data_IF_292397506082
#
_entry.id   IF_292397506082
#
_cell.length_a   1.000
_cell.length_b   1.000
_cell.length_c   1.000
_cell.angle_alpha   90.00
_cell.angle_beta   90.00
_cell.angle_gamma   90.00
#
_symmetry.space_group_name_H-M   'P 1'
#
loop_
_entity.id
_entity.type
_entity.pdbx_description
1 polymer ?
#
# COMPACT_ATOMS: atom_id res chain seq x y z
N UNK A 1 -23.56 -26.09 -25.18
CA UNK A 1 -23.27 -26.07 -23.84
C UNK A 1 -23.87 -25.63 -22.80
N UNK A 2 -24.21 -26.12 -21.97
CA UNK A 2 -24.96 -25.94 -20.90
C UNK A 2 -24.50 -24.59 -20.04
N UNK A 3 -25.13 -23.53 -19.77
CA UNK A 3 -24.53 -22.27 -18.83
C UNK A 3 -24.99 -22.75 -17.80
N UNK A 4 -23.85 -22.44 -16.95
CA UNK A 4 -24.24 -22.17 -15.56
C UNK A 4 -25.25 -21.62 -14.73
N UNK A 5 -26.04 -22.05 -13.57
CA UNK A 5 -26.99 -21.25 -13.18
C UNK A 5 -25.84 -19.86 -11.98
N UNK A 6 -26.42 -18.94 -11.61
CA UNK A 6 -25.72 -18.40 -11.02
C UNK A 6 -25.38 -18.82 -9.73
N UNK A 7 -26.46 -19.24 -9.08
CA UNK A 7 -26.07 -20.11 -7.86
C UNK A 7 -24.56 -20.78 -7.83
N UNK A 8 -24.44 -21.89 -9.09
CA UNK A 8 -23.67 -22.57 -9.37
C UNK A 8 -22.62 -22.13 -9.23
N UNK A 9 -21.92 -20.85 -10.01
CA UNK A 9 -21.28 -20.02 -10.08
C UNK A 9 -20.46 -19.26 -8.80
N UNK A 10 -21.83 -19.24 -7.80
CA UNK A 10 -21.21 -18.56 -6.52
C UNK A 10 -20.69 -19.25 -5.54
N UNK A 11 -21.27 -20.70 -6.23
CA UNK A 11 -20.75 -21.59 -5.14
C UNK A 11 -18.87 -21.92 -5.69
N UNK A 12 -19.02 -22.28 -7.19
CA UNK A 12 -17.63 -22.15 -7.07
C UNK A 12 -16.57 -20.82 -6.64
N UNK A 13 -17.11 -19.84 -6.81
CA UNK A 13 -16.27 -18.49 -6.15
C UNK A 13 -15.83 -18.95 -4.84
N UNK A 14 -16.67 -18.67 -4.04
CA UNK A 14 -16.65 -19.36 -2.68
C UNK A 14 -15.40 -20.11 -2.31
N UNK A 15 -15.49 -21.35 -2.91
CA UNK A 15 -14.80 -22.78 -2.64
C UNK A 15 -13.81 -22.43 -3.02
N UNK A 16 -13.26 -21.65 -4.17
CA UNK A 16 -12.23 -21.12 -5.15
C UNK A 16 -11.17 -19.97 -4.08
N UNK A 17 -11.76 -19.08 -4.05
CA UNK A 17 -11.53 -17.95 -3.02
C UNK A 17 -11.40 -18.59 -1.65
N UNK A 18 -11.97 -19.17 -0.55
CA UNK A 18 -11.68 -19.88 0.78
C UNK A 18 -10.55 -21.22 0.35
N UNK A 19 -10.43 -21.59 -0.45
CA UNK A 19 -9.44 -22.54 -0.39
C UNK A 19 -8.04 -22.04 -0.88
N UNK A 20 -7.73 -20.77 -1.47
CA UNK A 20 -6.79 -19.98 -1.73
C UNK A 20 -6.16 -19.05 -1.12
N UNK A 21 -7.16 -18.39 -0.23
CA UNK A 21 -7.15 -17.21 0.38
C UNK A 21 -7.22 -17.65 2.11
N UNK A 22 -7.48 -18.50 2.10
CA UNK A 22 -8.23 -18.48 3.44
C UNK A 22 -9.34 -17.56 4.21
N UNK A 23 -9.88 -17.36 3.45
CA UNK A 23 -10.88 -16.14 3.76
C UNK A 23 -12.62 -16.85 3.20
N UNK A 24 -13.22 -16.05 4.52
CA UNK A 24 -14.68 -16.52 4.45
C UNK A 24 -15.52 -15.23 3.83
N UNK A 25 -14.64 -14.27 3.91
CA UNK A 25 -15.45 -12.73 3.43
C UNK A 25 -15.94 -12.96 2.25
N UNK A 26 -17.36 -12.98 2.07
CA UNK A 26 -17.79 -12.37 0.70
C UNK A 26 -18.56 -11.27 0.45
N UNK A 27 -18.49 -10.64 -0.92
CA UNK A 27 -19.00 -9.58 -1.33
C UNK A 27 -19.47 -9.51 -2.44
N UNK A 28 -20.61 -8.88 -3.05
CA UNK A 28 -21.30 -8.98 -4.10
C UNK A 28 -20.55 -8.33 -5.13
N UNK A 29 -19.55 -7.28 -4.72
CA UNK A 29 -18.94 -6.78 -6.23
C UNK A 29 -17.38 -7.35 -6.73
N UNK A 30 -17.40 -8.51 -5.33
CA UNK A 30 -16.04 -9.71 -5.29
C UNK A 30 -17.16 -10.42 -6.71
N UNK A 31 -17.79 -10.90 -6.14
CA UNK A 31 -18.43 -12.32 -7.17
C UNK A 31 -18.55 -11.62 -8.63
N UNK A 32 -19.48 -10.30 -8.27
CA UNK A 32 -19.52 -9.79 -10.19
C UNK A 32 -18.31 -9.18 -10.66
N UNK A 33 -17.32 -8.75 -10.19
CA UNK A 33 -15.94 -8.70 -10.78
C UNK A 33 -15.12 -9.83 -11.38
N UNK A 34 -15.05 -11.00 -10.44
CA UNK A 34 -14.76 -12.49 -10.74
C UNK A 34 -15.41 -12.93 -12.00
N UNK A 35 -16.74 -12.88 -12.02
CA UNK A 35 -17.82 -13.37 -12.50
C UNK A 35 -18.04 -12.94 -14.38
N UNK A 36 -17.73 -11.02 -14.25
CA UNK A 36 -17.35 -10.42 -15.58
C UNK A 36 -15.58 -10.54 -16.00
N UNK A 37 -14.56 -11.17 -14.99
CA UNK A 37 -13.84 -11.15 -15.51
C UNK A 37 -13.41 -12.71 -15.95
N UNK A 38 -14.32 -13.48 -15.41
CA UNK A 38 -14.39 -15.01 -16.23
C UNK A 38 -14.76 -14.83 -17.24
N UNK A 39 -16.02 -14.65 -17.55
CA UNK A 39 -16.50 -14.15 -18.80
C UNK A 39 -15.68 -13.53 -19.95
N UNK A 40 -15.34 -12.38 -19.51
CA UNK A 40 -14.40 -11.97 -20.31
C UNK A 40 -12.99 -13.01 -20.86
N UNK A 41 -12.69 -13.97 -20.06
CA UNK A 41 -11.56 -14.89 -20.16
C UNK A 41 -12.12 -16.18 -21.20
N UNK A 42 -13.27 -16.51 -21.29
CA UNK A 42 -14.14 -17.90 -22.01
C UNK A 42 -13.92 -17.86 -23.17
N UNK A 43 -12.97 -16.90 -24.23
CA UNK A 43 -12.36 -17.31 -25.59
C UNK A 43 -11.11 -17.08 -25.92
N UNK A 44 -10.74 -18.08 -26.31
CA UNK A 44 -9.62 -18.84 -26.39
C UNK A 44 -8.57 -17.70 -27.26
N UNK A 45 -9.56 -16.96 -28.00
CA UNK A 45 -8.63 -15.68 -28.49
C UNK A 45 -8.29 -14.40 -27.64
N UNK A 46 -8.76 -14.51 -26.44
CA UNK A 46 -9.04 -13.10 -26.15
C UNK A 46 -8.08 -13.44 -24.39
N UNK A 47 -7.59 -14.58 -24.09
CA UNK A 47 -6.28 -14.55 -23.49
C UNK A 47 -4.83 -13.60 -24.02
N UNK A 48 -4.36 -14.27 -25.06
CA UNK A 48 -3.49 -13.31 -26.03
C UNK A 48 -3.75 -11.68 -26.39
N UNK A 49 -5.20 -11.51 -25.79
CA UNK A 49 -5.71 -9.86 -26.12
C UNK A 49 -5.18 -9.22 -24.68
N UNK A 50 -5.05 -9.90 -23.26
CA UNK A 50 -4.64 -9.51 -22.01
C UNK A 50 -3.39 -8.80 -22.18
N UNK A 51 -2.94 -7.73 -22.28
CA UNK A 51 -1.65 -6.94 -21.88
C UNK A 51 -0.82 -8.04 -20.67
N UNK A 52 0.72 -7.31 -21.48
CA UNK A 52 1.40 -8.48 -20.52
C UNK A 52 1.73 -7.37 -19.14
N UNK A 53 1.65 -6.62 -18.91
CA UNK A 53 1.79 -5.77 -17.93
C UNK A 53 0.37 -5.92 -16.99
N UNK A 54 -0.84 -6.37 -17.58
CA UNK A 54 -2.02 -6.42 -16.81
C UNK A 54 -1.75 -8.33 -16.06
N UNK A 55 -1.22 -9.07 -16.97
CA UNK A 55 -0.85 -10.07 -16.26
C UNK A 55 -0.29 -10.60 -15.38
N UNK A 56 0.64 -9.49 -15.35
CA UNK A 56 2.49 -9.25 -14.56
C UNK A 56 1.83 -8.83 -13.42
N UNK A 57 1.00 -7.87 -13.37
CA UNK A 57 0.03 -7.45 -12.17
C UNK A 57 -0.63 -8.35 -11.49
N UNK A 58 -1.76 -8.99 -12.43
CA UNK A 58 -2.36 -10.41 -11.37
C UNK A 58 -1.60 -11.26 -10.99
N UNK A 59 -0.33 -11.27 -11.81
CA UNK A 59 0.53 -12.49 -10.90
C UNK A 59 1.30 -12.17 -9.12
N UNK A 60 1.32 -10.67 -9.51
CA UNK A 60 1.98 -9.77 -8.29
C UNK A 60 1.09 -10.12 -7.27
N UNK A 61 -0.06 -9.78 -7.33
CA UNK A 61 -1.69 -9.52 -6.39
C UNK A 61 -1.31 -10.63 -5.85
N UNK A 62 -1.49 -12.05 -6.45
CA UNK A 62 -1.71 -13.24 -6.27
C UNK A 62 -0.27 -13.47 -5.13
N UNK A 63 0.44 -13.43 -5.44
CA UNK A 63 1.74 -13.65 -4.16
C UNK A 63 1.55 -12.41 -3.41
N UNK A 64 1.14 -11.27 -3.29
CA UNK A 64 1.02 -10.09 -2.36
C UNK A 64 -0.36 -10.57 -1.61
N UNK A 65 -1.23 -11.31 -1.37
CA UNK A 65 -2.49 -11.51 -0.90
C UNK A 65 -1.90 -12.30 -0.12
N UNK A 66 -1.00 -13.57 0.12
CA UNK A 66 -0.61 -14.22 0.99
C UNK A 66 0.07 -13.79 1.86
N UNK A 67 1.55 -12.57 1.91
CA UNK A 67 2.15 -12.38 2.90
C UNK A 67 1.49 -11.35 4.16
N UNK A 68 0.51 -10.70 3.68
CA UNK A 68 -0.03 -9.37 4.71
C UNK A 68 -1.64 -9.76 5.30
N UNK A 69 -1.42 -9.82 6.60
CA UNK A 69 -2.63 -10.00 7.99
C UNK A 69 -3.90 -8.84 7.40
N UNK A 70 -3.47 -8.13 6.44
CA UNK A 70 -4.68 -7.12 5.86
C UNK A 70 -5.80 -7.84 5.07
N UNK A 71 -7.46 -7.91 5.10
CA UNK A 71 -8.44 -7.62 3.74
C UNK A 71 -7.82 -6.65 2.79
N UNK A 72 -7.51 -7.19 1.76
CA UNK A 72 -7.60 -6.62 0.43
C UNK A 72 -6.78 -5.51 0.66
N UNK A 73 -5.21 -6.08 0.19
CA UNK A 73 -4.29 -5.08 0.64
C UNK A 73 -4.05 -3.37 0.06
N UNK A 74 -3.65 -2.82 -0.04
CA UNK A 74 -3.37 -1.49 -0.36
C UNK A 74 -1.86 -1.01 -0.41
N UNK A 75 -1.11 -0.38 -0.95
CA UNK A 75 0.49 -0.48 -0.81
C UNK A 75 0.22 0.87 -0.99
N UNK A 76 0.69 1.70 0.30
CA UNK A 76 0.82 2.51 0.07
C UNK A 76 2.27 3.57 0.75
N UNK A 77 2.79 4.37 -0.43
CA UNK A 77 4.15 4.61 0.35
C UNK A 77 3.90 5.45 0.87
N UNK A 78 4.44 5.87 2.36
CA UNK A 78 4.46 6.59 3.50
C UNK A 78 5.48 7.93 3.14
N UNK A 79 5.98 8.95 3.64
CA UNK A 79 7.02 9.81 4.01
C UNK A 79 7.27 10.23 5.29
N UNK A 80 8.00 10.20 5.73
CA UNK A 80 8.51 10.80 7.24
C UNK A 80 8.26 12.26 6.50
N UNK A 81 7.58 13.02 7.63
CA UNK A 81 7.37 14.72 7.59
C UNK A 81 7.49 15.00 9.13
N UNK A 82 8.43 16.41 9.22
CA UNK A 82 8.35 16.47 10.51
C UNK A 82 7.55 17.58 10.43
N UNK A 83 6.75 18.23 12.11
CA UNK A 83 5.92 19.41 12.25
C UNK A 83 6.66 19.88 13.75
N UNK A 84 6.96 20.98 12.58
CA UNK A 84 7.53 21.81 13.55
C UNK A 84 6.88 23.21 14.30
N UNK A 85 7.29 23.83 15.20
CA UNK A 85 6.44 25.03 15.93
C UNK A 85 5.87 24.98 16.60
N UNK A 86 5.44 23.95 17.07
CA UNK A 86 5.05 23.17 18.62
C UNK A 86 5.39 24.31 19.93
N UNK A 87 4.82 24.61 20.35
CA UNK A 87 5.16 24.98 21.69
C UNK A 87 5.52 23.87 22.59
N UNK A 88 6.98 24.34 23.22
CA UNK A 88 7.46 23.38 23.97
C UNK A 88 6.46 22.33 25.00
N UNK A 89 5.57 22.88 25.17
CA UNK A 89 4.68 22.21 26.28
C UNK A 89 3.69 21.20 26.14
N UNK A 90 3.53 21.22 24.86
CA UNK A 90 2.44 20.37 23.80
C UNK A 90 3.38 19.05 23.01
N UNK A 91 4.26 18.81 23.30
CA UNK A 91 5.55 17.93 22.69
C UNK A 91 6.55 17.56 23.36
N UNK A 92 7.08 16.25 23.95
CA UNK A 92 8.15 15.95 24.67
C UNK A 92 9.48 15.66 23.44
N UNK A 93 9.00 15.94 21.93
CA UNK A 93 10.72 16.38 21.35
C UNK A 93 10.27 17.82 20.87
N UNK A 94 11.61 17.85 21.53
CA UNK A 94 12.35 19.55 21.49
C UNK A 94 13.47 19.35 20.15
N UNK A 95 13.37 20.11 19.81
CA UNK A 95 14.73 20.10 18.52
C UNK A 95 14.94 21.82 18.13
N UNK A 96 16.18 21.77 17.75
CA UNK A 96 16.80 23.03 17.24
C UNK A 96 16.35 23.43 15.32
N UNK A 97 16.03 24.21 15.01
CA UNK A 97 15.50 24.35 13.68
C UNK A 97 16.52 25.13 12.78
N UNK A 98 17.61 25.47 11.72
CA UNK A 98 17.77 26.07 10.83
C UNK A 98 16.65 27.05 10.19
N UNK A 99 16.42 28.65 10.60
CA UNK A 99 15.42 29.28 10.40
C UNK A 99 15.75 29.34 9.17
N UNK A 100 16.68 28.85 8.17
CA UNK A 100 16.57 29.36 6.33
C UNK A 100 16.00 28.33 5.56
N UNK A 101 16.87 26.66 6.11
CA UNK A 101 16.33 25.52 5.41
C UNK A 101 15.12 25.45 6.02
N UNK A 102 14.50 25.98 7.20
CA UNK A 102 13.79 24.51 7.77
C UNK A 102 14.15 23.16 8.23
N UNK A 103 15.53 22.85 8.23
CA UNK A 103 15.99 21.66 8.68
C UNK A 103 16.23 21.25 9.84
N UNK A 104 16.03 20.09 10.48
CA UNK A 104 15.96 19.89 12.26
C UNK A 104 17.33 19.71 12.25
N UNK A 105 18.21 20.47 12.93
CA UNK A 105 19.38 20.69 13.36
C UNK A 105 20.10 19.34 14.50
N UNK A 106 20.55 18.36 13.79
CA UNK A 106 21.16 17.02 14.50
C UNK A 106 22.80 17.24 14.77
N UNK A 107 22.97 16.21 15.75
CA UNK A 107 24.19 15.52 16.28
C UNK A 107 25.11 16.83 17.18
N UNK A 108 26.00 16.97 17.10
CA UNK A 108 26.90 17.58 17.61
C UNK A 108 26.65 19.26 17.45
N UNK A 109 26.42 19.38 16.47
CA UNK A 109 25.57 21.19 16.57
C UNK A 109 24.47 21.38 17.25
N UNK A 110 23.60 20.41 17.18
CA UNK A 110 22.31 20.38 18.00
C UNK A 110 22.78 20.21 19.60
N UNK A 111 23.63 19.55 20.05
CA UNK A 111 24.30 19.74 21.52
C UNK A 111 24.70 21.14 21.61
N UNK A 112 25.62 21.39 20.67
CA UNK A 112 26.13 22.61 21.30
C UNK A 112 25.27 23.84 21.13
N UNK A 113 24.16 23.95 20.58
CA UNK A 113 23.32 24.72 20.65
C UNK A 113 22.39 24.37 21.98
N UNK A 114 22.31 23.54 22.35
CA UNK A 114 21.09 23.18 23.21
C UNK A 114 21.88 23.58 24.79
N UNK A 115 23.45 23.07 24.56
CA UNK A 115 24.23 23.77 25.70
C UNK A 115 24.09 25.12 26.34
N UNK A 116 24.62 25.41 24.89
CA UNK A 116 24.38 27.49 24.77
C UNK A 116 23.37 27.91 25.73
N UNK A 117 22.16 26.87 25.06
CA UNK A 117 20.74 28.17 25.57
C UNK A 117 20.55 27.52 27.24
N UNK A 118 20.91 26.61 27.84
CA UNK A 118 21.06 26.19 29.18
C UNK A 118 22.04 27.06 29.94
N UNK A 119 22.81 27.58 29.43
CA UNK A 119 23.31 28.48 29.94
C UNK A 119 23.18 29.81 29.94
N UNK A 120 22.42 30.26 28.68
CA UNK A 120 22.35 31.40 28.59
C UNK A 120 20.89 32.11 28.48
N UNK A 121 19.88 30.98 27.78
CA UNK A 121 18.24 31.58 27.85
C UNK A 121 17.78 32.00 26.15
N UNK A 122 19.59 32.34 25.24
CA UNK A 122 19.43 32.98 24.28
C UNK A 122 19.14 32.01 23.27
N UNK A 123 18.18 31.87 21.96
CA UNK A 123 17.95 31.05 20.81
C UNK A 123 19.39 32.35 19.70
N UNK A 124 20.34 31.19 19.32
CA UNK A 124 21.66 32.02 18.53
C UNK A 124 20.72 32.16 16.73
N UNK A 125 21.14 33.43 16.89
CA UNK A 125 20.47 33.93 15.13
C UNK A 125 21.11 32.71 13.94
N UNK A 126 19.87 32.56 13.40
CA UNK A 126 19.89 31.54 12.66
C UNK A 126 18.95 30.36 13.10
N UNK A 127 19.11 30.34 14.14
CA UNK A 127 18.57 29.25 15.12
C UNK A 127 17.18 29.25 15.75
N UNK A 128 15.95 28.41 15.84
CA UNK A 128 14.78 28.48 16.99
C UNK A 128 14.96 27.21 17.44
N UNK A 129 14.18 27.68 18.60
CA UNK A 129 13.69 25.98 19.46
C UNK A 129 12.57 26.09 19.63
N UNK A 130 12.30 24.84 19.61
CA UNK A 130 10.90 24.62 19.53
C UNK A 130 10.22 23.11 19.30
N UNK A 131 9.12 23.04 19.91
CA UNK A 131 8.28 21.67 19.76
C UNK A 131 8.30 21.10 18.46
N UNK A 132 8.49 20.04 17.90
CA UNK A 132 8.25 19.17 17.17
C UNK A 132 7.46 17.58 16.95
N UNK A 133 6.91 16.83 16.02
CA UNK A 133 6.47 15.48 15.84
C UNK A 133 6.87 15.05 14.27
N UNK A 134 6.85 13.78 14.33
CA UNK A 134 7.00 13.05 13.47
C UNK A 134 5.68 12.68 12.90
N UNK A 135 5.39 12.51 12.07
CA UNK A 135 3.75 11.79 11.03
C UNK A 135 4.81 11.01 9.81
N UNK A 136 3.88 10.17 9.24
CA UNK A 136 4.06 9.59 7.85
C UNK A 136 2.60 9.86 7.09
N UNK A 137 3.18 10.78 6.45
CA UNK A 137 2.51 11.31 5.41
C UNK A 137 2.24 10.52 4.31
N UNK A 138 1.35 10.37 3.51
CA UNK A 138 0.82 9.54 2.36
C UNK A 138 1.50 10.73 1.19
N UNK A 139 2.32 9.73 0.49
CA UNK A 139 2.94 10.35 -0.72
C UNK A 139 2.41 9.81 -2.03
N UNK A 140 2.30 8.15 -2.19
CA UNK A 140 1.74 7.46 -3.19
C UNK A 140 1.30 6.22 -3.02
N UNK A 141 0.12 5.93 -3.66
CA UNK A 141 -0.01 4.49 -3.83
C UNK A 141 -0.16 3.72 -4.90
N UNK A 142 -0.47 1.87 -4.99
CA UNK A 142 0.60 1.33 -5.49
C UNK A 142 -0.61 0.15 -5.50
N UNK A 143 -1.15 -0.82 -6.20
CA UNK A 143 -1.66 -1.62 -6.66
C UNK A 143 -0.69 -3.05 -6.31
N UNK A 144 0.43 -3.17 -6.23
CA UNK A 144 1.29 -4.75 -6.08
C UNK A 144 2.87 -3.58 -4.94
N UNK A 145 3.31 -4.82 -4.14
CA UNK A 145 3.54 -4.54 -3.20
C UNK A 145 4.83 -4.43 -3.56
N UNK A 146 5.57 -5.11 -4.71
CA UNK A 146 7.09 -4.81 -5.46
C UNK A 146 6.97 -3.26 -5.71
N UNK A 147 5.97 -2.64 -7.08
CA UNK A 147 6.52 -1.07 -7.30
C UNK A 147 6.50 -0.28 -5.97
N UNK A 148 5.36 -0.58 -5.26
CA UNK A 148 5.49 0.18 -3.67
C UNK A 148 7.38 0.50 -3.36
N UNK A 149 7.64 -1.14 -3.11
CA UNK A 149 8.97 -1.06 -2.75
C UNK A 149 9.92 -0.31 -3.84
N UNK A 150 9.85 -1.06 -4.85
CA UNK A 150 10.85 -0.06 -6.25
C UNK A 150 10.95 1.63 -5.62
N UNK A 151 9.81 2.08 -5.61
CA UNK A 151 9.46 3.31 -5.51
C UNK A 151 10.05 3.75 -4.49
N UNK A 152 10.01 3.25 -2.81
CA UNK A 152 10.43 3.55 -1.75
C UNK A 152 11.87 4.03 -1.74
N UNK A 153 12.29 2.78 -2.41
CA UNK A 153 13.63 2.68 -2.52
C UNK A 153 14.51 3.40 -3.22
N UNK A 154 14.10 3.95 -4.58
CA UNK A 154 14.16 4.61 -5.21
C UNK A 154 13.89 6.47 -4.87
N UNK A 155 13.03 6.58 -3.79
CA UNK A 155 13.22 7.65 -2.42
C UNK A 155 13.91 8.25 -1.47
N UNK A 156 14.36 7.11 -0.91
CA UNK A 156 15.95 7.03 -0.09
C UNK A 156 14.78 6.66 1.26
N UNK A 157 15.87 7.02 2.23
CA UNK A 157 15.62 6.53 3.93
C UNK A 157 14.56 7.05 4.60
N UNK A 158 13.82 8.02 3.92
CA UNK A 158 12.60 8.96 4.65
C UNK A 158 11.08 8.09 3.97
N UNK A 159 11.33 7.45 3.37
CA UNK A 159 10.08 6.38 3.05
C UNK A 159 10.36 5.16 3.30
N UNK A 160 8.86 4.73 3.85
CA UNK A 160 8.52 3.04 4.00
C UNK A 160 7.07 2.99 2.97
N UNK A 161 6.87 1.51 2.54
CA UNK A 161 5.25 1.28 2.57
C UNK A 161 4.89 0.81 4.08
N UNK A 162 3.68 1.36 3.68
CA UNK A 162 2.42 0.88 4.90
C UNK A 162 1.17 0.26 3.74
N UNK A 163 0.72 -1.43 4.83
CA UNK A 163 -0.33 -2.01 4.43
C UNK A 163 -1.83 -1.31 4.73
N UNK A 164 -2.38 -0.73 3.71
CA UNK A 164 -3.65 -0.03 3.93
C UNK A 164 -5.44 -1.10 3.75
N UNK A 165 -5.96 -0.97 4.08
CA UNK A 165 -7.07 -2.02 4.01
C UNK A 165 -8.22 -1.78 3.31
N UNK A 166 -8.14 -2.20 1.81
CA UNK A 166 -9.64 -1.92 0.94
C UNK A 166 -10.82 -2.40 0.97
N UNK A 167 -10.86 -3.11 2.64
CA UNK A 167 -11.86 -3.98 3.18
C UNK A 167 -13.38 -3.43 2.98
N UNK A 168 -13.53 -1.58 2.84
CA UNK A 168 -14.78 -1.29 2.47
C UNK A 168 -14.92 -1.03 1.19
N UNK A 169 -13.98 -0.66 0.59
CA UNK A 169 -14.03 -0.43 -1.10
C UNK A 169 -14.44 -1.20 -1.91
N UNK A 170 -15.86 -2.03 -2.29
CA UNK A 170 -16.27 -2.66 -3.06
C UNK A 170 -15.70 -2.51 -4.23
N UNK A 171 -15.39 -1.13 -5.20
CA UNK A 171 -14.36 -0.85 -6.20
C UNK A 171 -12.64 -1.71 -6.23
N UNK A 172 -12.65 -1.41 -4.91
CA UNK A 172 -11.23 -2.00 -4.94
C UNK A 172 -11.38 -3.55 -5.18
N UNK A 173 -12.09 -4.67 -4.29
CA UNK A 173 -12.64 -5.55 -3.89
C UNK A 173 -12.74 -6.10 -5.26
N UNK A 174 -13.71 -5.65 -6.14
CA UNK A 174 -13.89 -5.91 -7.39
C UNK A 174 -12.79 -5.86 -8.76
N UNK A 175 -11.66 -5.07 -8.47
CA UNK A 175 -10.68 -4.97 -9.30
C UNK A 175 -9.71 -6.22 -9.15
N UNK A 176 -9.67 -6.42 -8.12
CA UNK A 176 -8.71 -7.41 -7.20
C UNK A 176 -9.16 -8.29 -7.47
N UNK A 177 -10.58 -9.02 -7.09
CA UNK A 177 -11.52 -10.34 -8.08
C UNK A 177 -10.98 -10.38 -9.14
N UNK A 178 -11.21 -9.19 -9.90
CA UNK A 178 -11.23 -9.25 -11.91
C UNK A 178 -9.76 -10.08 -11.81
N UNK A 179 -8.20 -9.20 -11.45
CA UNK A 179 -6.97 -9.53 -11.42
C UNK A 179 -6.92 -10.70 -10.93
N UNK A 180 -7.24 -11.00 -10.04
CA UNK A 180 -7.34 -12.86 -9.68
C UNK A 180 -7.56 -13.51 -10.70
N UNK A 181 -9.07 -13.61 -10.95
CA UNK A 181 -9.35 -14.17 -12.21
C UNK A 181 -8.54 -14.37 -13.46
N UNK A 182 -7.51 -13.57 -13.92
CA UNK A 182 -6.91 -13.67 -14.80
C UNK A 182 -5.73 -14.53 -14.42
N UNK A 183 -5.36 -14.36 -13.16
CA UNK A 183 -4.42 -15.34 -12.77
C UNK A 183 -4.12 -17.02 -13.03
N UNK A 184 -5.83 -16.63 -12.12
CA UNK A 184 -6.58 -18.33 -12.05
C UNK A 184 -6.81 -19.00 -13.33
N UNK A 185 -7.32 -18.34 -14.57
CA UNK A 185 -7.57 -18.88 -15.68
C UNK A 185 -6.39 -19.46 -16.22
N UNK A 186 -5.11 -18.60 -16.26
CA UNK A 186 -3.96 -19.43 -16.63
C UNK A 186 -3.56 -20.57 -16.11
N UNK A 187 -3.62 -20.39 -14.97
CA UNK A 187 -3.48 -22.16 -14.30
C UNK A 187 -3.74 -23.11 -14.39
N UNK A 188 -4.70 -23.55 -14.05
CA UNK A 188 -5.71 -24.11 -14.90
C UNK A 188 -5.64 -24.73 -16.65
N UNK A 189 -4.94 -23.67 -17.26
CA UNK A 189 -4.75 -24.49 -18.60
C UNK A 189 -3.31 -24.73 -18.72
N UNK A 190 -2.41 -24.64 -17.71
CA UNK A 190 -1.14 -25.04 -17.52
C UNK A 190 -0.85 -25.99 -16.52
N UNK A 191 -1.59 -26.67 -16.03
CA UNK A 191 -2.04 -27.47 -15.06
C UNK A 191 -2.29 -29.13 -16.06
N UNK A 192 -2.53 -28.44 -17.31
CA UNK A 192 -3.62 -29.69 -18.18
C UNK A 192 -2.05 -30.40 -19.09
N UNK A 193 -1.08 -30.10 -18.73
CA UNK A 193 0.04 -31.31 -19.63
C UNK A 193 0.85 -32.12 -19.03
#
# INVERSE_FOLDING_TARGET
>A
MTTKSDEQERVEFEAWYREKYNSTLYCEARYEGWVEGRAALQSQDREDAIPANIRLMAERIAADTFEHCTADPIFTVQKKRIVTGLDTDCTDNIGWFDTDSGDLVEGDEAADLEARYDDTGDEPEGYVRTGYFEEWEHYATYITMESAQEFAKAKGENCRVYVDSGYRNHEWKALRAFLLSIDHARRIEGDGE
#
